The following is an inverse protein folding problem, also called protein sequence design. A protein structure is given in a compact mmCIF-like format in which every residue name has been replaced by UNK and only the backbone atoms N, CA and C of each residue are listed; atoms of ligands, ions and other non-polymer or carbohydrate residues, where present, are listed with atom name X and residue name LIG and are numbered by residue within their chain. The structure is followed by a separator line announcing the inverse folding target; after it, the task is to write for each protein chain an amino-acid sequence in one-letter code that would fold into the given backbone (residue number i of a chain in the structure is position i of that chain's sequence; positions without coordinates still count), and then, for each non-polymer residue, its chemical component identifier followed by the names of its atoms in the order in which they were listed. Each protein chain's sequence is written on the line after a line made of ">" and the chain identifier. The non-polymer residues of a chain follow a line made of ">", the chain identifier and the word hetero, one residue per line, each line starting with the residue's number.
data_IF_645639065747
#
_entry.id   IF_645639065747
#
_cell.length_a   1.000
_cell.length_b   1.000
_cell.length_c   1.000
_cell.angle_alpha   90.00
_cell.angle_beta   90.00
_cell.angle_gamma   90.00
#
_symmetry.space_group_name_H-M   'P 1'
#
loop_
_entity.id
_entity.type
_entity.pdbx_description
1 polymer ?
#
# COMPACT_ATOMS: atom_id res chain seq x y z
N UNK A 1 -12.23 13.82 12.35
CA UNK A 1 -11.50 12.60 11.93
C UNK A 1 -10.57 13.16 11.66
N UNK A 2 -9.10 12.01 12.79
CA UNK A 2 -7.82 11.88 13.12
C UNK A 2 -7.38 11.71 11.57
N UNK A 3 -6.24 12.54 10.94
CA UNK A 3 -5.77 11.99 9.96
C UNK A 3 -4.59 11.51 10.28
N UNK A 4 -4.44 9.73 9.83
CA UNK A 4 -3.08 9.06 10.11
C UNK A 4 -1.97 9.40 9.07
N UNK A 5 -0.58 9.38 9.41
CA UNK A 5 0.41 9.59 8.27
C UNK A 5 1.61 8.98 8.56
N UNK A 6 1.92 8.09 8.03
CA UNK A 6 3.42 7.04 7.41
C UNK A 6 4.48 7.07 6.50
N UNK A 7 5.04 7.68 7.57
CA UNK A 7 6.13 7.41 6.59
C UNK A 7 7.03 5.81 6.04
N UNK A 8 6.80 5.59 4.87
CA UNK A 8 7.46 4.04 4.61
C UNK A 8 8.31 3.98 3.64
N UNK A 9 9.47 3.31 3.30
CA UNK A 9 10.51 3.33 2.51
C UNK A 9 11.24 1.91 2.65
N UNK A 10 12.08 1.37 1.97
CA UNK A 10 12.91 0.36 1.91
C UNK A 10 13.96 0.63 0.67
N UNK A 11 14.73 0.02 0.44
CA UNK A 11 15.57 0.14 -0.84
C UNK A 11 14.89 -0.32 -2.03
N UNK A 12 13.96 -1.60 -1.92
CA UNK A 12 13.27 -1.86 -3.40
C UNK A 12 12.09 -1.64 -2.73
N UNK A 13 10.97 -1.52 -4.13
CA UNK A 13 9.64 -1.89 -3.94
C UNK A 13 9.15 -2.90 -5.50
N UNK A 14 8.56 -3.48 -4.95
CA UNK A 14 7.41 -4.29 -6.12
C UNK A 14 6.11 -4.18 -6.41
N UNK A 15 5.10 -2.84 -6.99
CA UNK A 15 3.80 -3.42 -7.12
C UNK A 15 3.19 -3.60 -8.31
N UNK A 16 3.55 -4.90 -8.40
CA UNK A 16 3.10 -5.42 -9.84
C UNK A 16 1.51 -5.10 -10.55
N UNK A 17 2.22 -4.50 -11.18
CA UNK A 17 1.43 -4.50 -12.63
C UNK A 17 1.03 -5.50 -13.02
N UNK A 18 -0.59 -5.59 -12.97
CA UNK A 18 -1.62 -6.96 -13.52
C UNK A 18 -1.44 -7.50 -15.13
N UNK A 19 -1.22 -6.29 -15.65
CA UNK A 19 -1.46 -6.48 -17.27
C UNK A 19 0.17 -7.25 -17.58
N UNK A 20 1.09 -6.89 -16.95
CA UNK A 20 2.28 -8.08 -17.28
C UNK A 20 2.63 -9.11 -16.59
N UNK A 21 2.37 -10.29 -16.84
CA UNK A 21 2.33 -11.77 -16.54
C UNK A 21 3.82 -12.34 -16.66
N UNK A 22 4.58 -11.61 -17.47
CA UNK A 22 6.17 -12.90 -17.70
C UNK A 22 6.73 -12.10 -16.49
N UNK A 23 7.37 -10.96 -17.00
CA UNK A 23 8.09 -10.14 -16.50
C UNK A 23 7.01 -9.44 -15.39
N UNK A 24 7.96 -9.18 -14.18
CA UNK A 24 7.29 -8.31 -12.92
C UNK A 24 7.69 -6.79 -12.84
N UNK A 25 6.91 -6.51 -13.16
CA UNK A 25 6.60 -4.96 -13.05
C UNK A 25 6.33 -3.97 -12.18
N UNK A 26 6.98 -3.00 -11.76
CA UNK A 26 6.22 -2.21 -10.72
C UNK A 26 5.62 -1.03 -11.38
N UNK A 27 4.36 -0.55 -10.68
CA UNK A 27 4.05 0.67 -10.90
C UNK A 27 5.00 1.76 -10.12
N UNK A 28 4.94 2.96 -11.29
CA UNK A 28 6.04 4.08 -10.40
C UNK A 28 6.21 4.24 -9.26
N UNK A 29 4.75 4.53 -8.39
CA UNK A 29 4.29 4.56 -7.14
C UNK A 29 3.96 3.61 -6.48
N UNK A 30 3.85 3.75 -5.23
CA UNK A 30 2.77 2.61 -4.07
C UNK A 30 1.21 3.19 -4.58
N UNK A 31 0.57 1.09 -4.66
CA UNK A 31 -1.21 1.41 -4.91
C UNK A 31 -1.62 1.51 -3.66
N UNK A 32 -2.98 2.10 -3.67
CA UNK A 32 -3.68 2.53 -2.40
C UNK A 32 -4.06 1.02 -1.76
N UNK A 33 -4.32 0.05 -2.30
CA UNK A 33 -4.53 -1.17 -1.75
C UNK A 33 -2.71 -1.51 -1.37
N UNK A 34 -2.10 -1.58 -1.65
CA UNK A 34 -0.43 -1.95 -0.85
C UNK A 34 -0.64 -1.04 0.01
N UNK A 35 -0.89 0.45 0.39
CA UNK A 35 -0.51 1.27 0.93
C UNK A 35 -1.65 0.97 2.60
N UNK A 36 -2.98 0.40 1.79
CA UNK A 36 -3.63 -0.02 2.94
C UNK A 36 -3.26 -1.10 3.61
N UNK A 37 -2.13 -2.00 3.08
CA UNK A 37 -2.09 -3.23 3.76
C UNK A 37 -0.87 -3.42 4.52
N UNK A 38 -0.69 -2.03 4.27
CA UNK A 38 0.84 -1.72 5.56
C UNK A 38 -0.11 -1.38 6.48
N UNK A 39 -1.22 -0.24 6.45
CA UNK A 39 -1.46 -0.10 8.14
C UNK A 39 -2.32 -1.31 8.36
N UNK A 40 -2.51 -2.03 7.89
CA UNK A 40 -3.55 -3.33 8.59
C UNK A 40 -2.36 -4.05 9.13
N UNK A 41 -1.06 -4.10 8.44
CA UNK A 41 0.02 -4.84 9.20
C UNK A 41 0.76 -4.21 10.42
N UNK A 42 -0.02 -2.66 10.71
CA UNK A 42 0.54 -2.20 11.90
C UNK A 42 -0.68 -2.73 12.93
N UNK A 43 -1.96 -2.51 12.39
CA UNK A 43 -3.00 -2.58 13.25
C UNK A 43 -4.37 -3.06 12.47
N UNK A 44 -4.96 -4.16 12.64
CA UNK A 44 -6.19 -4.69 12.11
C UNK A 44 -7.05 -5.39 12.89
N UNK A 45 -8.22 -5.04 12.58
CA UNK A 45 -9.16 -6.04 13.52
C UNK A 45 -10.63 -5.87 11.93
N UNK A 46 -11.47 -6.88 12.38
CA UNK A 46 -12.62 -6.87 11.54
C UNK A 46 -13.34 -5.60 11.70
N UNK A 47 -13.21 -5.01 12.69
CA UNK A 47 -14.21 -3.76 13.17
C UNK A 47 -13.59 -2.26 12.27
N UNK A 48 -12.29 -2.79 11.87
CA UNK A 48 -11.44 -1.19 10.93
C UNK A 48 -11.01 -2.08 10.22
N UNK A 49 -11.65 -1.03 8.84
CA UNK A 49 -11.02 -0.77 7.44
C UNK A 49 -10.41 0.82 7.55
N UNK A 50 -8.83 0.49 7.06
CA UNK A 50 -7.94 1.71 6.32
C UNK A 50 -8.92 2.09 5.16
N UNK A 51 -9.24 3.60 5.09
CA UNK A 51 -9.02 4.19 3.78
C UNK A 51 -8.15 5.15 3.61
N UNK A 52 -7.81 4.66 2.35
CA UNK A 52 -6.30 5.35 1.53
C UNK A 52 -6.37 6.55 1.22
N UNK A 53 -6.88 8.17 1.91
CA UNK A 53 -7.16 9.36 1.08
C UNK A 53 -5.64 10.04 0.29
N UNK A 54 -4.30 9.38 0.48
CA UNK A 54 -3.23 10.28 0.18
C UNK A 54 -2.10 9.38 -0.25
N UNK A 55 -1.44 9.41 -1.10
CA UNK A 55 -0.20 9.03 -0.78
C UNK A 55 0.91 9.96 -1.79
#
# INVERSE_FOLDING_TARGET
>A
MHNWCLEVWGDYACFTRPEMKVERVSYDVMTPSAARAIFEAILWKPAIRWNVTKI
#
